data_IF_724426567790
#
_entry.id   IF_724426567790
#
_cell.length_a   1.000
_cell.length_b   1.000
_cell.length_c   1.000
_cell.angle_alpha   90.00
_cell.angle_beta   90.00
_cell.angle_gamma   90.00
#
_symmetry.space_group_name_H-M   'P 1'
#
loop_
_entity.id
_entity.type
_entity.pdbx_description
1 polymer ?
#
# COMPACT_ATOMS: atom_id res chain seq x y z
N UNK A 1 -7.09 1.41 4.92
CA UNK A 1 -5.80 2.46 5.85
C UNK A 1 -6.56 3.74 5.98
N UNK A 2 -6.98 4.34 4.34
CA UNK A 2 -6.90 5.86 4.27
C UNK A 2 -8.34 6.16 5.42
N UNK A 3 -9.70 5.47 5.49
CA UNK A 3 -10.48 5.68 6.18
C UNK A 3 -9.83 5.79 8.13
N UNK A 4 -8.76 4.99 8.09
CA UNK A 4 -8.58 5.00 9.70
C UNK A 4 -7.53 5.98 9.82
N UNK A 5 -7.34 6.52 8.71
CA UNK A 5 -6.09 8.00 8.89
C UNK A 5 -7.17 9.28 9.16
N UNK A 6 -8.02 9.27 7.97
CA UNK A 6 -9.37 10.37 8.28
C UNK A 6 -9.97 11.03 9.63
N UNK A 7 -10.19 9.69 10.45
CA UNK A 7 -10.72 9.58 11.58
C UNK A 7 -9.56 9.96 12.50
N UNK A 8 -8.53 9.72 12.40
CA UNK A 8 -7.66 10.43 13.35
C UNK A 8 -7.49 11.45 13.14
N UNK A 9 -7.11 12.04 12.06
CA UNK A 9 -7.02 13.54 11.25
C UNK A 9 -8.28 14.52 12.20
N UNK A 10 -9.21 13.95 11.94
CA UNK A 10 -10.38 14.42 12.49
C UNK A 10 -10.88 14.59 14.27
N UNK A 11 -10.44 13.50 14.50
CA UNK A 11 -9.88 13.44 16.29
C UNK A 11 -9.20 14.35 16.92
N UNK A 12 -8.33 14.63 16.20
CA UNK A 12 -7.58 15.60 16.82
C UNK A 12 -7.52 16.50 16.43
N UNK A 13 -8.63 17.27 15.20
CA UNK A 13 -8.63 18.53 15.21
C UNK A 13 -10.03 18.69 16.10
N UNK A 14 -11.03 18.15 16.53
CA UNK A 14 -11.89 18.20 17.74
C UNK A 14 -11.34 18.69 19.43
N UNK A 15 -10.24 17.43 19.35
CA UNK A 15 -9.68 17.47 20.55
C UNK A 15 -8.82 19.31 20.66
N UNK A 16 -8.58 19.71 19.61
CA UNK A 16 -7.55 21.17 20.16
C UNK A 16 -8.88 22.08 19.88
N UNK A 17 -10.15 22.04 19.56
CA UNK A 17 -10.65 22.64 19.64
C UNK A 17 -11.73 22.40 21.24
N UNK A 18 -11.45 21.72 22.15
CA UNK A 18 -11.80 21.11 23.23
C UNK A 18 -11.28 22.13 24.67
N UNK A 19 -9.69 22.19 24.16
CA UNK A 19 -8.60 22.23 25.06
C UNK A 19 -8.43 24.00 24.88
N UNK A 20 -9.44 25.33 25.00
CA UNK A 20 -8.99 26.55 25.43
C UNK A 20 -9.24 26.72 26.70
N UNK A 21 -8.20 26.89 27.77
CA UNK A 21 -8.72 27.05 29.03
C UNK A 21 -9.44 28.52 28.72
N UNK A 22 -10.54 28.51 29.94
CA UNK A 22 -11.63 29.60 29.75
C UNK A 22 -10.70 30.46 30.90
N UNK A 23 -9.81 31.58 30.55
CA UNK A 23 -9.52 32.62 31.32
C UNK A 23 -10.10 33.69 31.94
N UNK A 24 -10.56 33.62 33.01
CA UNK A 24 -11.43 34.97 33.48
C UNK A 24 -10.26 35.80 33.49
N UNK A 25 -9.70 37.08 32.89
CA UNK A 25 -9.03 38.13 33.50
C UNK A 25 -9.63 38.96 34.77
N UNK A 26 -9.46 39.16 35.74
CA UNK A 26 -9.76 39.94 36.39
C UNK A 26 -8.80 41.29 36.50
N UNK A 27 -8.73 42.45 36.23
CA UNK A 27 -7.50 43.44 36.11
C UNK A 27 -8.39 44.71 37.08
N UNK A 28 -7.86 45.21 38.07
CA UNK A 28 -8.59 46.30 38.82
C UNK A 28 -7.37 47.49 39.34
N UNK A 29 -7.39 48.49 38.94
CA UNK A 29 -6.65 49.64 39.60
C UNK A 29 -7.45 50.34 39.70
N UNK A 30 -6.47 51.38 41.54
CA UNK A 30 -6.79 51.80 41.95
C UNK A 30 -6.09 53.08 42.07
N UNK A 31 -6.51 54.27 41.15
CA UNK A 31 -5.83 56.06 40.75
C UNK A 31 -6.50 56.62 42.24
N UNK A 32 -5.93 55.94 43.17
CA UNK A 32 -6.63 56.95 44.18
C UNK A 32 -7.78 56.90 44.67
N UNK A 33 -8.42 56.97 45.67
CA UNK A 33 -9.46 56.76 46.48
C UNK A 33 -10.78 57.74 46.40
N UNK A 34 -11.20 58.52 44.92
CA UNK A 34 -12.27 59.27 45.13
C UNK A 34 -13.90 59.43 45.94
N UNK A 35 -14.85 60.19 46.71
CA UNK A 35 -15.60 59.76 46.29
C UNK A 35 -16.85 59.63 45.45
N UNK A 36 -17.51 59.11 44.98
CA UNK A 36 -18.69 58.01 45.73
C UNK A 36 -17.42 56.87 45.22
N UNK A 37 -17.31 55.85 46.51
CA UNK A 37 -16.64 54.66 46.59
C UNK A 37 -17.33 53.36 45.85
N UNK A 38 -17.13 52.91 45.09
CA UNK A 38 -18.25 52.01 44.25
C UNK A 38 -17.58 50.85 44.96
N UNK A 39 -16.03 50.52 44.70
CA UNK A 39 -15.71 49.22 44.66
C UNK A 39 -14.44 49.10 45.72
N UNK A 40 -14.79 49.73 46.87
CA UNK A 40 -14.20 49.58 48.01
C UNK A 40 -15.29 50.21 49.66
N UNK A 41 -14.92 49.56 50.10
CA UNK A 41 -15.58 49.49 51.45
C UNK A 41 -14.75 49.80 52.67
N UNK A 42 -15.02 50.92 53.50
CA UNK A 42 -14.17 51.09 54.37
C UNK A 42 -14.49 50.76 55.54
N UNK A 43 -13.90 50.25 57.21
CA UNK A 43 -14.63 49.85 58.19
C UNK A 43 -13.68 50.18 59.25
N UNK A 44 -13.73 49.91 60.30
CA UNK A 44 -12.78 50.55 61.50
C UNK A 44 -12.55 52.21 61.17
N UNK A 45 -11.51 52.36 61.88
CA UNK A 45 -10.99 54.27 61.89
C UNK A 45 -10.47 54.40 60.50
N UNK A 46 -10.54 53.87 59.40
CA UNK A 46 -9.86 54.16 58.02
C UNK A 46 -10.82 55.18 57.70
N UNK A 47 -10.26 56.19 56.64
CA UNK A 47 -11.23 57.26 56.06
C UNK A 47 -10.40 57.49 54.70
N UNK A 48 -10.69 57.91 53.66
CA UNK A 48 -10.16 58.58 52.58
C UNK A 48 -10.18 59.91 52.96
N UNK A 49 -8.60 60.43 52.64
CA UNK A 49 -8.65 61.67 52.67
C UNK A 49 -9.39 62.68 51.48
N UNK A 50 -9.43 64.05 51.79
CA UNK A 50 -9.64 64.58 50.42
C UNK A 50 -8.64 64.26 49.34
N UNK A 51 -6.98 64.12 49.39
CA UNK A 51 -6.91 64.03 48.24
C UNK A 51 -6.53 62.70 47.52
N UNK A 52 -7.42 61.96 47.93
CA UNK A 52 -7.34 60.51 47.09
C UNK A 52 -6.67 59.33 48.28
N UNK A 53 -6.04 59.74 49.36
CA UNK A 53 -5.38 58.47 49.46
C UNK A 53 -6.02 57.83 50.71
N UNK A 54 -6.11 56.59 51.07
CA UNK A 54 -6.65 56.13 51.98
C UNK A 54 -5.60 55.70 53.39
N UNK A 55 -6.22 56.38 54.32
CA UNK A 55 -5.45 56.24 55.69
C UNK A 55 -6.27 55.21 56.48
N UNK A 56 -5.20 54.20 57.00
CA UNK A 56 -5.56 52.75 57.22
C UNK A 56 -5.52 53.04 59.24
N UNK A 57 -4.92 54.15 59.92
CA UNK A 57 -4.77 54.16 60.98
C UNK A 57 -4.29 55.34 61.63
N UNK A 58 -4.53 55.40 62.80
CA UNK A 58 -4.58 57.56 63.26
C UNK A 58 -3.78 56.62 65.04
N UNK A 59 -2.61 57.64 65.07
CA UNK A 59 -1.37 57.72 66.21
C UNK A 59 -1.80 57.29 67.37
N UNK A 60 -3.70 58.05 67.68
CA UNK A 60 -3.22 58.26 69.06
C UNK A 60 -4.11 57.16 69.79
N UNK A 61 -4.23 55.86 69.71
CA UNK A 61 -5.05 54.71 70.11
C UNK A 61 -4.48 53.20 69.91
N UNK A 62 -3.33 53.33 69.18
CA UNK A 62 -3.03 51.71 69.18
C UNK A 62 -4.12 50.82 68.14
N UNK A 63 -5.24 51.86 67.28
CA UNK A 63 -6.29 51.15 66.44
C UNK A 63 -5.85 50.61 65.01
N UNK A 64 -6.63 49.59 64.72
CA UNK A 64 -6.43 49.52 63.23
C UNK A 64 -7.61 49.58 62.36
N UNK A 65 -8.14 50.40 61.00
CA UNK A 65 -8.81 50.25 60.06
C UNK A 65 -8.77 49.05 59.25
N UNK A 66 -9.66 48.97 58.08
CA UNK A 66 -9.61 47.95 57.15
C UNK A 66 -10.38 48.86 56.05
N UNK A 67 -9.82 48.07 54.94
CA UNK A 67 -11.03 48.25 53.89
C UNK A 67 -10.84 47.38 52.54
N UNK A 68 -11.67 47.02 52.29
CA UNK A 68 -12.57 46.03 51.42
C UNK A 68 -12.45 46.36 49.94
N UNK A 69 -12.24 45.41 49.11
CA UNK A 69 -12.49 45.56 47.84
C UNK A 69 -13.90 44.57 47.67
N UNK A 70 -15.29 46.03 47.18
CA UNK A 70 -16.34 44.95 47.58
C UNK A 70 -17.17 44.22 46.48
N UNK A 71 -16.17 43.98 45.65
CA UNK A 71 -16.83 43.11 44.43
C UNK A 71 -16.17 41.84 44.75
N UNK A 72 -17.06 40.38 45.01
CA UNK A 72 -16.71 39.03 45.30
C UNK A 72 -15.66 38.46 44.22
N UNK A 73 -14.30 37.89 44.77
CA UNK A 73 -13.87 37.32 43.71
C UNK A 73 -13.73 36.07 43.56
N UNK A 74 -14.23 34.72 42.47
CA UNK A 74 -14.50 34.00 42.72
C UNK A 74 -13.58 32.95 42.09
N UNK A 75 -13.27 32.04 43.28
CA UNK A 75 -11.78 31.09 43.17
C UNK A 75 -12.05 30.02 42.86
N UNK A 76 -13.35 29.13 43.09
CA UNK A 76 -13.87 28.06 42.40
C UNK A 76 -15.15 28.65 41.32
N UNK A 77 -15.32 27.35 40.92
CA UNK A 77 -16.06 27.25 39.30
C UNK A 77 -16.20 25.75 39.23
N UNK A 78 -15.77 24.45 39.51
CA UNK A 78 -15.69 23.16 39.66
C UNK A 78 -16.50 22.76 40.10
N UNK A 79 -16.82 21.49 39.78
CA UNK A 79 -17.84 20.55 40.93
C UNK A 79 -16.91 19.98 41.56
N UNK A 80 -15.94 19.67 41.57
CA UNK A 80 -14.81 18.99 42.49
C UNK A 80 -14.07 19.81 43.33
N UNK A 81 -14.86 21.27 43.33
CA UNK A 81 -14.21 22.39 44.79
C UNK A 81 -12.70 22.53 44.48
N UNK A 82 -11.66 22.31 43.38
CA UNK A 82 -10.42 23.24 43.34
C UNK A 82 -10.25 23.92 42.90
N UNK A 83 -9.54 24.62 43.89
CA UNK A 83 -9.33 26.23 43.25
C UNK A 83 -8.46 26.26 42.41
N UNK A 84 -8.63 27.76 41.33
CA UNK A 84 -7.86 27.95 40.12
C UNK A 84 -6.30 28.43 40.76
N UNK A 85 -5.30 28.22 40.13
CA UNK A 85 -4.32 29.04 40.05
C UNK A 85 -4.15 30.58 39.83
N UNK A 86 -3.77 30.92 40.94
CA UNK A 86 -3.78 32.66 40.22
C UNK A 86 -2.41 33.46 40.69
N UNK A 87 -1.77 34.54 39.89
CA UNK A 87 -0.64 35.06 40.35
C UNK A 87 -1.36 36.85 40.14
N UNK A 88 -0.77 37.58 41.48
CA UNK A 88 -1.05 38.90 41.27
C UNK A 88 0.11 40.21 41.66
N UNK A 89 -0.09 40.70 41.19
CA UNK A 89 1.03 41.78 41.06
C UNK A 89 0.14 43.42 41.77
N UNK A 90 1.07 43.65 42.89
CA UNK A 90 0.57 45.01 43.79
C UNK A 90 1.55 46.06 43.61
N UNK A 91 1.38 47.70 43.43
CA UNK A 91 2.29 48.32 43.33
C UNK A 91 1.52 49.07 44.57
N UNK A 92 2.50 50.14 45.43
CA UNK A 92 1.66 51.11 46.31
C UNK A 92 2.64 51.99 46.96
N UNK A 93 2.21 52.93 47.19
CA UNK A 93 3.17 53.73 48.22
C UNK A 93 2.51 54.04 49.69
N UNK A 94 3.79 53.75 50.57
CA UNK A 94 3.38 53.64 51.80
C UNK A 94 3.88 54.91 52.90
N UNK A 95 3.09 56.38 52.94
CA UNK A 95 3.71 57.43 53.66
C UNK A 95 3.37 57.24 55.07
N UNK A 96 4.24 57.22 55.77
CA UNK A 96 4.45 56.84 57.72
C UNK A 96 4.87 58.29 58.21
N UNK A 97 3.55 58.86 58.71
CA UNK A 97 3.75 60.02 59.46
C UNK A 97 5.24 60.18 61.40
N UNK A 98 5.85 58.73 60.99
CA UNK A 98 6.93 58.48 62.36
C UNK A 98 8.12 57.69 61.83
N UNK A 99 8.78 58.39 61.33
CA UNK A 99 9.93 57.74 60.42
C UNK A 99 11.13 56.95 61.70
N UNK A 100 10.93 57.26 62.89
CA UNK A 100 11.79 56.56 64.04
C UNK A 100 11.31 55.65 64.39
N UNK A 101 10.50 54.86 64.23
CA UNK A 101 9.88 53.28 64.15
C UNK A 101 9.37 52.44 62.99
N UNK A 102 10.83 51.02 62.74
CA UNK A 102 10.77 50.36 61.79
C UNK A 102 9.80 49.83 62.37
N UNK A 103 8.42 49.50 61.96
CA UNK A 103 7.15 48.66 62.15
C UNK A 103 5.80 48.41 61.25
N UNK A 104 5.93 49.86 60.79
CA UNK A 104 4.97 50.38 59.74
C UNK A 104 4.52 48.83 58.63
N UNK A 105 3.64 48.45 58.32
CA UNK A 105 3.72 47.34 57.21
C UNK A 105 1.79 47.25 57.21
N UNK A 106 1.70 46.79 55.95
CA UNK A 106 0.36 46.25 55.80
C UNK A 106 0.42 44.55 55.07
N UNK A 107 -0.82 44.40 55.63
CA UNK A 107 -1.23 42.87 55.25
C UNK A 107 -2.03 42.91 53.83
N UNK A 108 -2.20 41.90 52.99
CA UNK A 108 -2.56 41.31 52.41
C UNK A 108 -3.47 40.44 52.49
N UNK A 109 -4.76 40.59 53.26
CA UNK A 109 -5.14 38.88 53.48
C UNK A 109 -6.51 38.90 52.31
N UNK A 110 -7.20 37.35 52.51
CA UNK A 110 -8.09 36.56 51.50
C UNK A 110 -8.87 36.28 52.89
N UNK A 111 -10.12 36.99 52.82
CA UNK A 111 -11.40 36.48 53.71
C UNK A 111 -12.42 36.41 53.34
N UNK A 112 -13.77 35.14 53.75
CA UNK A 112 -14.52 34.50 53.02
C UNK A 112 -15.48 35.56 53.20
N UNK A 113 -15.63 36.46 54.07
CA UNK A 113 -16.60 37.66 54.89
C UNK A 113 -15.98 39.26 54.81
N UNK A 114 -16.35 40.11 54.47
CA UNK A 114 -16.37 41.65 54.48
C UNK A 114 -16.31 41.87 56.06
N UNK A 115 -16.24 41.10 57.19
CA UNK A 115 -15.82 41.40 58.87
C UNK A 115 -14.56 40.51 59.60
N UNK A 116 -13.93 41.63 60.21
CA UNK A 116 -13.09 41.28 61.12
C UNK A 116 -13.14 41.38 62.19
N UNK A 117 -12.83 40.34 63.57
CA UNK A 117 -13.15 40.56 64.75
C UNK A 117 -12.02 41.65 64.81
N UNK A 118 -11.95 42.50 66.20
CA UNK A 118 -11.46 43.29 66.86
C UNK A 118 -10.64 42.59 67.99
N UNK A 119 -9.13 42.88 66.89
CA UNK A 119 -7.98 42.65 68.07
C UNK A 119 -7.00 43.31 67.71
N UNK A 120 -5.70 43.11 69.07
CA UNK A 120 -4.47 44.27 69.18
C UNK A 120 -4.10 44.14 68.02
N UNK A 121 -3.76 45.35 68.19
CA UNK A 121 -3.12 46.08 66.69
C UNK A 121 -1.51 45.24 66.38
N UNK A 122 -1.12 44.60 67.65
CA UNK A 122 0.43 44.08 67.07
C UNK A 122 0.42 42.81 67.03
N UNK A 123 -0.71 42.28 66.86
CA UNK A 123 -0.39 40.77 66.54
C UNK A 123 -1.01 40.49 64.69
N UNK A 124 -1.39 41.62 63.78
CA UNK A 124 -1.63 41.60 62.51
C UNK A 124 -1.62 42.76 62.22
N UNK A 125 -0.55 43.27 61.22
CA UNK A 125 -0.11 44.71 60.86
C UNK A 125 -1.34 45.27 59.98
N UNK A 126 -1.75 46.35 60.03
CA UNK A 126 -2.59 46.80 59.23
C UNK A 126 -3.45 46.45 57.82
N UNK A 127 -4.14 45.25 57.75
CA UNK A 127 -4.70 44.65 56.85
C UNK A 127 -5.01 45.91 56.00
N UNK A 128 -4.71 45.16 54.51
CA UNK A 128 -5.75 45.50 53.60
C UNK A 128 -6.61 43.81 53.26
N UNK A 129 -7.89 43.84 52.79
CA UNK A 129 -7.89 42.39 52.80
C UNK A 129 -8.94 42.11 51.07
N UNK A 130 -8.30 41.25 50.19
CA UNK A 130 -8.91 40.94 48.88
C UNK A 130 -9.58 39.61 49.47
N UNK A 131 -10.99 39.40 49.31
CA UNK A 131 -11.70 37.74 49.67
C UNK A 131 -11.61 36.84 49.00
N UNK A 132 -11.14 35.67 49.79
CA UNK A 132 -10.63 34.26 48.44
C UNK A 132 -10.24 33.27 49.39
N UNK A 133 -10.63 32.84 50.53
CA UNK A 133 -9.89 31.54 50.84
C UNK A 133 -8.69 30.57 50.75
N UNK A 134 -8.14 30.57 51.81
CA UNK A 134 -6.38 29.55 52.42
C UNK A 134 -5.38 30.51 51.92
N UNK A 135 -4.49 30.84 52.79
CA UNK A 135 -3.35 30.28 54.00
C UNK A 135 -1.69 29.85 53.67
N UNK A 136 -1.19 31.01 53.87
CA UNK A 136 0.27 30.82 53.63
C UNK A 136 1.29 31.82 54.26
N UNK A 137 1.96 32.29 55.52
CA UNK A 137 2.70 33.53 55.76
C UNK A 137 3.77 33.47 54.78
N UNK A 138 4.22 34.70 54.85
CA UNK A 138 5.28 35.64 54.76
C UNK A 138 6.29 36.30 55.54
N UNK A 139 7.64 35.86 55.99
CA UNK A 139 8.00 37.04 56.45
C UNK A 139 9.24 38.01 55.53
N UNK A 140 9.50 39.28 56.13
CA UNK A 140 10.33 40.53 55.37
C UNK A 140 11.25 40.86 56.38
N UNK A 141 12.57 40.39 56.10
CA UNK A 141 13.24 41.43 56.91
C UNK A 141 13.77 42.48 55.91
N UNK A 142 13.63 43.83 56.84
CA UNK A 142 14.11 45.07 56.34
C UNK A 142 15.40 46.01 56.58
N UNK A 143 16.54 45.83 55.40
CA UNK A 143 17.48 47.09 55.28
C UNK A 143 16.78 48.13 54.44
N UNK A 144 16.91 49.75 55.17
CA UNK A 144 16.06 51.01 54.44
C UNK A 144 17.14 51.91 53.56
N UNK A 145 16.63 52.80 53.52
CA UNK A 145 17.00 53.34 52.00
C UNK A 145 16.18 54.72 51.41
N UNK A 146 15.61 55.66 51.73
CA UNK A 146 14.46 56.38 50.87
C UNK A 146 14.97 56.74 49.65
N UNK A 147 13.69 56.86 48.29
CA UNK A 147 14.13 57.74 47.18
C UNK A 147 12.75 57.62 47.01
N UNK A 148 12.03 58.65 46.71
CA UNK A 148 10.66 58.83 45.97
C UNK A 148 10.93 57.72 45.34
N UNK A 149 10.10 57.42 44.45
CA UNK A 149 9.53 56.07 43.12
C UNK A 149 9.36 57.75 42.11
N UNK A 150 10.20 57.55 41.70
CA UNK A 150 9.86 58.27 39.96
C UNK A 150 9.11 57.16 39.25
N UNK A 151 8.06 57.39 39.00
CA UNK A 151 7.38 56.71 37.22
C UNK A 151 7.84 56.17 36.87
N UNK A 152 8.85 56.75 36.27
CA UNK A 152 9.83 56.69 35.26
C UNK A 152 10.75 55.40 35.15
N UNK A 153 10.88 55.19 36.53
CA UNK A 153 12.18 54.07 36.70
C UNK A 153 11.69 52.85 37.23
N UNK A 154 10.74 52.82 37.35
CA UNK A 154 9.36 51.33 37.21
C UNK A 154 10.52 50.01 36.20
N UNK A 155 11.14 49.27 36.75
CA UNK A 155 11.62 48.06 35.56
C UNK A 155 10.29 47.53 34.95
N UNK A 156 10.57 48.26 33.45
CA UNK A 156 9.70 47.58 32.24
C UNK A 156 9.63 45.63 32.64
N UNK A 157 8.30 45.24 33.02
CA UNK A 157 8.03 43.73 33.13
C UNK A 157 8.66 43.59 31.22
N UNK A 158 9.55 42.43 31.68
CA UNK A 158 10.04 42.45 30.48
C UNK A 158 8.73 41.42 30.20
N UNK A 159 8.09 41.64 28.83
CA UNK A 159 7.36 40.28 28.25
C UNK A 159 8.08 39.74 28.86
N UNK A 160 7.41 38.15 29.45
CA UNK A 160 8.50 37.21 29.02
C UNK A 160 7.80 36.16 27.55
N UNK A 161 9.09 36.34 27.10
CA UNK A 161 8.68 35.83 25.74
C UNK A 161 8.73 34.04 25.75
N UNK A 162 8.63 33.47 26.84
CA UNK A 162 8.64 31.81 27.38
C UNK A 162 7.34 31.44 26.14
N UNK A 163 6.34 31.91 25.45
CA UNK A 163 4.96 31.40 25.31
C UNK A 163 5.05 31.62 23.51
N UNK A 164 6.15 32.47 23.15
CA UNK A 164 5.88 32.85 21.54
C UNK A 164 6.53 31.70 20.82
N UNK A 165 7.75 31.13 21.51
CA UNK A 165 8.07 29.67 20.82
C UNK A 165 7.08 28.81 20.71
N UNK A 166 6.14 28.55 21.50
CA UNK A 166 5.44 27.23 21.19
C UNK A 166 4.44 27.97 20.59
N UNK A 167 3.79 29.27 20.45
CA UNK A 167 3.17 29.79 19.26
C UNK A 167 3.41 29.18 17.79
N UNK A 168 5.15 29.75 17.61
CA UNK A 168 5.37 29.15 16.46
C UNK A 168 5.59 27.81 16.33
N UNK A 169 5.92 27.43 17.00
CA UNK A 169 5.99 25.82 17.20
C UNK A 169 4.78 25.43 16.53
N UNK A 170 3.83 25.69 17.15
CA UNK A 170 2.20 24.96 17.10
C UNK A 170 2.06 25.35 15.42
N UNK A 171 1.97 26.94 15.26
CA UNK A 171 1.93 27.33 13.36
C UNK A 171 2.96 26.29 12.59
N UNK A 172 4.26 25.99 13.33
CA UNK A 172 4.94 25.32 12.12
C UNK A 172 4.19 23.97 12.10
N UNK A 173 3.96 22.96 12.96
CA UNK A 173 3.15 21.82 12.98
C UNK A 173 2.04 21.53 12.18
N UNK A 174 1.46 22.85 12.40
CA UNK A 174 0.17 22.89 11.60
C UNK A 174 0.70 22.75 9.69
N UNK A 175 1.45 23.96 9.29
CA UNK A 175 2.11 24.06 7.82
C UNK A 175 2.66 22.72 8.01
N UNK A 176 3.03 22.10 8.57
CA UNK A 176 4.12 20.94 8.43
C UNK A 176 2.79 19.74 8.16
N UNK A 177 1.55 19.80 8.69
CA UNK A 177 0.43 18.81 8.13
C UNK A 177 -0.16 18.99 6.88
N UNK A 178 -0.12 19.97 6.98
CA UNK A 178 -1.00 20.77 5.22
C UNK A 178 -0.02 20.21 4.40
N UNK A 179 1.89 20.29 4.38
CA UNK A 179 2.00 20.51 3.21
C UNK A 179 2.43 18.77 3.32
N UNK A 180 2.38 18.36 4.26
CA UNK A 180 2.29 16.61 4.33
C UNK A 180 1.10 15.99 3.42
N UNK A 181 -0.20 16.44 3.97
CA UNK A 181 -1.57 15.94 3.35
C UNK A 181 -1.39 16.22 1.90
N UNK A 182 -0.62 17.59 1.64
CA UNK A 182 -1.08 18.11 0.08
C UNK A 182 0.17 16.93 -0.81
N UNK A 183 1.34 16.56 -0.24
CA UNK A 183 2.37 15.72 -0.33
C UNK A 183 1.35 14.38 -0.76
N UNK A 184 0.52 13.77 0.19
CA UNK A 184 0.22 12.36 -0.35
C UNK A 184 -0.94 12.16 -1.30
N UNK A 185 -1.61 13.43 -1.29
CA UNK A 185 -2.75 13.66 -2.75
C UNK A 185 -2.15 14.02 -3.79
N UNK A 186 -1.24 14.33 -3.78
CA UNK A 186 -0.38 14.45 -5.27
C UNK A 186 0.08 13.11 -5.73
N UNK A 187 0.64 12.38 -4.90
CA UNK A 187 1.94 11.58 -5.14
C UNK A 187 1.56 10.55 -4.95
N UNK A 188 0.07 10.07 -4.49
CA UNK A 188 -0.37 8.98 -3.97
C UNK A 188 -0.93 8.25 -5.61
N UNK A 189 -1.91 8.94 -6.24
CA UNK A 189 -2.62 9.00 -7.23
C UNK A 189 -1.53 9.02 -8.89
N UNK A 190 -0.49 9.78 -8.74
CA UNK A 190 0.78 9.51 -9.59
C UNK A 190 1.17 8.38 -9.67
N UNK A 191 1.75 7.60 -8.32
CA UNK A 191 1.70 6.03 -8.13
C UNK A 191 0.76 4.97 -8.30
N UNK A 192 -0.10 5.27 -8.09
CA UNK A 192 -1.57 4.69 -8.62
C UNK A 192 -1.33 4.71 -10.20
N UNK A 193 -1.45 5.31 -10.67
CA UNK A 193 -1.34 5.56 -12.57
C UNK A 193 -0.16 5.02 -13.00
N UNK A 194 1.04 5.49 -11.79
CA UNK A 194 2.15 4.11 -12.67
C UNK A 194 1.95 3.20 -12.33
N UNK A 195 1.50 2.39 -11.10
CA UNK A 195 1.31 0.92 -10.67
C UNK A 195 0.27 0.25 -11.63
N UNK A 196 -0.57 1.31 -11.84
CA UNK A 196 -1.79 0.52 -13.29
C UNK A 196 -1.07 0.43 -14.73
N UNK A 197 -0.76 1.94 -14.92
CA UNK A 197 0.34 1.83 -16.31
C UNK A 197 1.23 0.91 -16.22
N UNK A 198 1.97 0.50 -15.31
CA UNK A 198 3.26 -0.06 -14.99
C UNK A 198 2.65 -1.99 -15.55
N UNK A 199 1.28 -1.94 -14.87
CA UNK A 199 0.30 -3.43 -14.92
C UNK A 199 0.08 -3.31 -16.62
N UNK A 200 -0.45 -2.39 -16.51
CA UNK A 200 -1.29 -2.11 -18.35
C UNK A 200 0.10 -2.27 -19.30
N UNK A 201 1.09 -2.05 -19.15
CA UNK A 201 2.53 -2.05 -20.11
C UNK A 201 3.03 -3.53 -19.75
N UNK A 202 3.06 -3.93 -18.42
CA UNK A 202 2.80 -5.05 -18.29
C UNK A 202 2.52 -6.08 -19.06
N UNK A 203 1.11 -5.90 -19.67
CA UNK A 203 -0.03 -6.52 -20.42
C UNK A 203 -0.22 -6.29 -21.78
N UNK A 204 0.50 -5.27 -22.23
CA UNK A 204 0.35 -4.52 -23.56
C UNK A 204 0.99 -5.91 -24.33
N UNK A 205 -0.25 -6.47 -25.26
CA UNK A 205 0.52 -7.42 -26.44
C UNK A 205 0.19 -6.94 -27.94
N UNK A 206 1.32 -6.44 -28.45
CA UNK A 206 1.23 -6.51 -29.88
C UNK A 206 0.85 -7.57 -30.67
N UNK A 207 -0.18 -7.08 -31.60
CA UNK A 207 -0.69 -8.05 -32.15
C UNK A 207 -0.64 -8.07 -33.75
N UNK A 208 0.31 -8.46 -34.44
CA UNK A 208 0.45 -9.17 -35.71
C UNK A 208 -0.09 -9.03 -36.74
N UNK A 209 -0.45 -9.00 -37.99
CA UNK A 209 -1.41 -8.81 -39.03
C UNK A 209 -1.83 -10.29 -39.60
N UNK A 210 -1.01 -11.46 -38.84
CA UNK A 210 -1.17 -12.80 -39.08
C UNK A 210 -2.23 -13.59 -38.09
N UNK A 211 -2.10 -12.69 -36.64
CA UNK A 211 -2.70 -12.87 -35.45
C UNK A 211 -4.23 -12.72 -36.33
N UNK A 212 -4.98 -11.94 -37.12
CA UNK A 212 -6.13 -11.90 -37.06
C UNK A 212 -6.83 -13.10 -37.65
N UNK A 213 -6.21 -13.93 -38.40
CA UNK A 213 -6.65 -15.35 -39.08
C UNK A 213 -7.42 -15.94 -37.74
N UNK A 214 -6.39 -15.98 -37.36
CA UNK A 214 -6.43 -17.27 -35.84
C UNK A 214 -6.90 -16.46 -34.61
N UNK A 215 -7.19 -14.53 -33.83
CA UNK A 215 -7.23 -14.34 -33.01
C UNK A 215 -8.64 -15.29 -32.46
N UNK A 216 -9.33 -16.03 -32.84
CA UNK A 216 -10.57 -16.64 -31.50
C UNK A 216 -9.97 -17.48 -31.18
N UNK A 217 -9.22 -18.21 -31.41
CA UNK A 217 -8.41 -19.39 -30.74
C UNK A 217 -6.96 -18.78 -29.37
N UNK A 218 -6.69 -17.14 -29.51
CA UNK A 218 -6.19 -16.41 -28.90
C UNK A 218 -6.44 -16.52 -27.29
N UNK A 219 -5.77 -17.19 -26.35
CA UNK A 219 -5.26 -17.34 -25.03
C UNK A 219 -4.76 -16.45 -24.12
N UNK A 220 -5.35 -15.70 -22.70
CA UNK A 220 -4.11 -15.02 -21.78
C UNK A 220 -3.41 -15.59 -21.48
N UNK A 221 -2.15 -15.30 -21.59
CA UNK A 221 -0.81 -15.51 -20.66
C UNK A 221 -1.41 -15.50 -19.25
N UNK A 222 -2.33 -14.83 -18.62
CA UNK A 222 -2.75 -15.35 -17.19
C UNK A 222 -3.16 -16.31 -16.80
N UNK A 223 -4.32 -16.79 -17.90
CA UNK A 223 -5.01 -17.85 -17.81
C UNK A 223 -4.06 -19.16 -17.70
N UNK A 224 -3.37 -19.42 -18.39
CA UNK A 224 -2.28 -20.51 -18.88
C UNK A 224 -1.39 -20.56 -17.58
N UNK A 225 -0.87 -19.15 -16.90
CA UNK A 225 -0.07 -18.71 -15.86
C UNK A 225 -0.81 -19.65 -14.56
N UNK A 226 -1.46 -19.61 -14.95
CA UNK A 226 -2.54 -19.97 -13.46
C UNK A 226 -2.77 -21.44 -13.08
N UNK A 227 -3.47 -21.57 -14.78
CA UNK A 227 -3.38 -23.08 -15.05
C UNK A 227 -1.99 -24.15 -14.71
N UNK A 228 -1.13 -23.81 -15.18
CA UNK A 228 0.43 -24.36 -14.99
C UNK A 228 0.77 -23.97 -13.16
N UNK A 229 0.07 -23.41 -12.86
CA UNK A 229 0.87 -22.88 -11.54
C UNK A 229 2.21 -22.38 -11.63
N UNK A 230 2.68 -21.48 -12.62
CA UNK A 230 3.73 -20.20 -12.67
C UNK A 230 4.36 -21.28 -13.73
N UNK A 231 4.37 -22.53 -14.32
CA UNK A 231 5.54 -22.91 -15.10
C UNK A 231 6.80 -23.35 -14.19
N UNK A 232 6.49 -23.69 -12.97
CA UNK A 232 7.02 -24.20 -12.44
C UNK A 232 8.02 -26.01 -12.85
N UNK A 233 9.21 -26.14 -12.63
CA UNK A 233 9.77 -27.51 -13.13
C UNK A 233 9.72 -28.73 -11.98
N UNK A 234 8.31 -28.72 -11.79
CA UNK A 234 8.50 -30.07 -10.79
C UNK A 234 7.27 -30.96 -10.97
N UNK A 235 6.18 -31.52 -10.20
CA UNK A 235 5.49 -32.76 -11.35
C UNK A 235 5.01 -32.67 -12.68
N UNK A 236 4.41 -31.27 -12.47
CA UNK A 236 3.82 -30.75 -13.53
C UNK A 236 4.50 -30.89 -15.15
N UNK A 237 5.94 -30.61 -14.80
CA UNK A 237 6.87 -30.85 -16.30
C UNK A 237 6.42 -32.09 -16.73
N UNK A 238 6.15 -32.51 -17.98
CA UNK A 238 5.90 -33.51 -18.44
C UNK A 238 6.73 -33.67 -20.11
N UNK A 239 7.61 -32.94 -20.19
CA UNK A 239 8.85 -33.10 -21.00
C UNK A 239 9.56 -31.86 -21.42
N UNK A 240 10.77 -31.64 -21.55
CA UNK A 240 11.79 -30.64 -22.33
C UNK A 240 12.56 -31.61 -23.17
N UNK A 241 12.70 -30.93 -24.39
CA UNK A 241 13.45 -31.14 -25.75
C UNK A 241 13.68 -29.94 -26.76
N UNK A 242 14.13 -30.17 -28.14
CA UNK A 242 14.43 -29.37 -28.39
C UNK A 242 13.77 -27.88 -29.15
N UNK A 243 12.28 -28.40 -28.79
CA UNK A 243 11.15 -27.75 -28.97
C UNK A 243 10.36 -26.98 -27.85
N UNK A 244 11.15 -26.97 -27.01
CA UNK A 244 11.19 -26.09 -25.77
C UNK A 244 10.49 -27.62 -24.11
N UNK A 245 9.79 -26.60 -23.69
CA UNK A 245 9.63 -27.64 -22.28
C UNK A 245 7.55 -27.51 -22.37
N UNK A 246 6.92 -29.09 -21.94
CA UNK A 246 5.68 -29.26 -21.85
C UNK A 246 4.95 -29.04 -20.70
N UNK A 247 3.94 -28.47 -20.60
CA UNK A 247 3.86 -28.75 -18.86
C UNK A 247 1.97 -29.02 -18.68
N UNK A 248 1.96 -29.88 -17.75
CA UNK A 248 0.45 -30.19 -17.91
C UNK A 248 0.05 -29.14 -16.57
N UNK A 249 -1.46 -28.79 -17.25
CA UNK A 249 -2.10 -27.89 -16.69
C UNK A 249 -4.06 -27.89 -16.47
N UNK A 250 -4.59 -27.32 -15.28
CA UNK A 250 -6.05 -27.00 -15.27
C UNK A 250 -6.56 -26.14 -15.19
N UNK A 251 -7.06 -26.02 -16.32
CA UNK A 251 -7.72 -24.58 -17.00
C UNK A 251 -8.89 -24.14 -15.46
N UNK A 252 -8.87 -22.50 -14.98
CA UNK A 252 -9.05 -22.63 -13.77
C UNK A 252 -10.72 -22.22 -13.96
N UNK A 253 -11.50 -22.19 -15.01
CA UNK A 253 -12.67 -21.58 -15.07
C UNK A 253 -13.31 -22.98 -15.87
N UNK A 254 -12.83 -24.01 -16.26
CA UNK A 254 -13.74 -25.33 -17.22
C UNK A 254 -13.25 -26.36 -16.16
N UNK A 255 -11.99 -26.46 -15.83
CA UNK A 255 -11.28 -27.63 -14.81
C UNK A 255 -10.94 -28.19 -16.08
N UNK A 256 -10.58 -28.33 -17.52
CA UNK A 256 -10.25 -29.21 -18.32
C UNK A 256 -8.55 -29.14 -18.00
N UNK A 257 -8.43 -29.94 -18.00
CA UNK A 257 -6.80 -30.90 -18.09
C UNK A 257 -6.33 -30.48 -19.36
N UNK A 258 -4.81 -29.85 -19.36
CA UNK A 258 -4.29 -29.25 -20.69
C UNK A 258 -2.93 -29.68 -20.50
N UNK A 259 -2.62 -29.40 -21.79
CA UNK A 259 -1.04 -29.34 -22.05
C UNK A 259 -0.18 -28.50 -22.69
N UNK A 260 0.20 -27.11 -21.97
CA UNK A 260 0.68 -25.84 -22.51
C UNK A 260 2.52 -25.94 -22.68
N UNK A 261 2.85 -26.31 -24.24
CA UNK A 261 3.84 -26.33 -24.96
C UNK A 261 4.78 -24.82 -24.51
N UNK A 262 5.80 -24.58 -24.42
CA UNK A 262 6.52 -23.18 -23.72
C UNK A 262 7.33 -23.41 -25.01
N UNK A 263 7.05 -23.09 -26.15
CA UNK A 263 8.29 -22.92 -27.42
C UNK A 263 9.62 -21.81 -27.00
N UNK A 264 10.57 -22.62 -27.29
CA UNK A 264 12.42 -21.64 -26.74
C UNK A 264 12.21 -20.26 -27.80
N UNK A 265 11.74 -19.38 -27.52
CA UNK A 265 12.62 -18.17 -28.14
C UNK A 265 13.39 -17.77 -28.27
N UNK A 266 14.65 -18.68 -27.79
CA UNK A 266 15.82 -18.56 -28.93
C UNK A 266 16.68 -17.94 -29.95
N UNK A 267 15.83 -19.04 -30.78
CA UNK A 267 16.07 -18.51 -32.34
C UNK A 267 14.80 -18.76 -32.81
N UNK A 268 15.56 -17.73 -34.29
CA UNK A 268 14.40 -17.50 -35.31
C UNK A 268 13.07 -18.69 -35.95
N UNK A 269 13.88 -20.16 -35.31
CA UNK A 269 13.45 -21.23 -35.48
C UNK A 269 12.06 -21.51 -34.79
N UNK A 270 12.38 -21.26 -33.65
CA UNK A 270 11.27 -21.32 -32.73
C UNK A 270 9.49 -20.82 -32.84
N UNK A 271 9.92 -19.07 -33.47
CA UNK A 271 8.93 -19.00 -34.26
C UNK A 271 8.31 -19.61 -35.26
N UNK A 272 8.99 -19.96 -36.30
CA UNK A 272 9.06 -20.35 -37.57
C UNK A 272 8.33 -21.34 -36.96
N UNK A 273 8.10 -22.35 -35.63
CA UNK A 273 7.47 -23.49 -35.58
C UNK A 273 6.42 -23.51 -35.20
N UNK A 274 6.54 -22.22 -34.39
CA UNK A 274 5.27 -21.79 -33.72
C UNK A 274 3.64 -21.28 -34.49
N UNK A 275 4.35 -20.51 -35.33
CA UNK A 275 3.41 -20.32 -36.47
C UNK A 275 3.16 -21.64 -37.25
N UNK A 276 4.48 -22.42 -38.10
CA UNK A 276 3.55 -23.06 -38.87
C UNK A 276 2.70 -24.35 -38.35
N UNK A 277 2.94 -24.89 -36.35
CA UNK A 277 1.86 -25.47 -35.58
C UNK A 277 0.13 -24.62 -35.90
N UNK A 278 0.48 -23.32 -35.64
CA UNK A 278 -0.93 -22.34 -35.26
C UNK A 278 -1.45 -22.66 -36.93
N UNK A 279 -1.07 -22.18 -37.77
CA UNK A 279 -1.24 -23.03 -39.51
C UNK A 279 -1.57 -24.28 -39.85
N UNK A 280 -0.99 -24.85 -39.60
CA UNK A 280 -1.14 -26.33 -39.98
C UNK A 280 -2.43 -26.85 -39.30
N UNK A 281 -2.67 -26.98 -37.39
CA UNK A 281 -3.50 -27.98 -36.76
C UNK A 281 -4.73 -27.20 -36.45
N UNK A 282 -4.32 -25.79 -36.66
CA UNK A 282 -5.38 -24.70 -35.27
C UNK A 282 -6.63 -24.74 -36.05
N UNK A 283 -7.04 -25.44 -37.62
CA UNK A 283 -8.20 -25.37 -38.30
C UNK A 283 -8.91 -26.61 -38.03
N UNK A 284 -7.87 -27.78 -37.93
CA UNK A 284 -8.02 -29.18 -38.16
C UNK A 284 -8.70 -29.83 -36.63
N UNK A 285 -9.71 -30.92 -36.79
CA UNK A 285 -9.95 -31.38 -36.00
C UNK A 285 -10.13 -33.20 -36.69
N UNK A 286 -9.02 -33.89 -35.82
CA UNK A 286 -9.57 -35.71 -36.34
C UNK A 286 -9.02 -36.01 -35.17
N UNK A 287 -10.21 -37.61 -34.95
CA UNK A 287 -10.04 -38.48 -33.62
C UNK A 287 -8.71 -38.42 -33.81
N UNK A 288 -7.73 -38.89 -34.46
CA UNK A 288 -6.26 -39.37 -34.53
C UNK A 288 -5.47 -38.25 -34.35
N UNK A 289 -5.68 -36.79 -34.33
CA UNK A 289 -4.64 -35.99 -33.92
C UNK A 289 -5.39 -35.46 -32.72
N UNK A 290 -3.75 -34.68 -32.55
CA UNK A 290 -3.77 -33.75 -31.11
C UNK A 290 -4.33 -32.62 -30.96
N UNK A 291 -5.35 -32.85 -30.51
CA UNK A 291 -6.32 -31.14 -30.59
C UNK A 291 -5.67 -29.94 -30.26
N UNK A 292 -5.12 -28.55 -31.11
CA UNK A 292 -4.76 -27.57 -30.53
C UNK A 292 -5.85 -26.39 -29.85
N UNK A 293 -5.68 -26.06 -28.97
CA UNK A 293 -7.31 -25.98 -28.08
C UNK A 293 -6.94 -24.19 -28.49
N UNK A 294 -5.40 -23.94 -28.48
CA UNK A 294 -5.23 -22.17 -28.55
C UNK A 294 -3.77 -22.12 -28.34
N UNK A 295 -3.62 -21.13 -28.41
CA UNK A 295 -2.46 -20.37 -28.66
C UNK A 295 -2.17 -19.33 -27.60
N UNK A 296 -1.03 -18.66 -27.38
CA UNK A 296 -0.61 -17.23 -27.03
C UNK A 296 0.32 -16.84 -26.67
N UNK A 297 0.89 -16.26 -27.29
CA UNK A 297 1.77 -14.92 -27.92
C UNK A 297 2.09 -13.67 -27.14
N UNK A 298 3.30 -13.40 -26.26
CA UNK A 298 3.30 -12.24 -25.51
C UNK A 298 4.77 -11.91 -25.05
N UNK A 299 5.24 -10.76 -25.88
CA UNK A 299 6.67 -11.08 -26.10
C UNK A 299 7.82 -12.09 -26.48
N UNK A 300 8.48 -12.43 -25.82
CA UNK A 300 9.02 -13.90 -25.78
C UNK A 300 8.51 -14.98 -25.46
N UNK A 301 7.44 -14.86 -25.13
CA UNK A 301 6.49 -16.22 -24.57
C UNK A 301 5.66 -16.63 -25.61
N UNK A 302 6.04 -18.08 -26.23
CA UNK A 302 5.65 -19.09 -27.29
C UNK A 302 5.06 -20.02 -27.15
N UNK A 303 3.80 -19.60 -26.66
CA UNK A 303 2.34 -20.79 -26.01
C UNK A 303 2.13 -21.80 -27.15
N UNK A 304 1.76 -22.79 -26.70
CA UNK A 304 0.56 -23.48 -27.55
C UNK A 304 -0.06 -24.55 -26.49
N UNK A 305 -1.36 -24.59 -26.39
CA UNK A 305 -2.39 -25.19 -25.77
C UNK A 305 -2.97 -26.27 -26.14
N UNK A 306 -2.79 -27.73 -25.47
CA UNK A 306 -3.41 -28.95 -26.32
C UNK A 306 -4.31 -29.48 -25.21
N UNK A 307 -5.20 -30.64 -25.59
CA UNK A 307 -6.21 -31.49 -24.75
C UNK A 307 -4.21 -32.19 -24.15
N UNK A 308 -4.52 -32.54 -22.83
CA UNK A 308 -3.59 -33.45 -21.61
C UNK A 308 -3.76 -34.96 -22.75
N UNK A 309 -2.69 -35.65 -22.68
CA UNK A 309 -2.30 -36.71 -23.01
C UNK A 309 -2.45 -37.99 -22.06
N UNK A 310 -3.02 -38.14 -20.90
CA UNK A 310 -2.63 -39.24 -19.74
C UNK A 310 -1.71 -40.03 -19.73
N UNK A 311 -1.85 -41.12 -21.10
CA UNK A 311 -0.83 -42.49 -21.35
C UNK A 311 0.72 -41.56 -21.83
N UNK A 312 0.90 -40.44 -21.99
CA UNK A 312 2.18 -39.84 -22.53
C UNK A 312 1.98 -40.24 -23.99
N UNK A 313 3.41 -40.18 -24.73
CA UNK A 313 4.07 -40.65 -25.57
C UNK A 313 4.36 -42.38 -26.05
N UNK A 314 4.39 -42.71 -27.03
CA UNK A 314 4.40 -44.16 -27.80
C UNK A 314 6.07 -44.56 -27.32
N UNK A 315 7.44 -43.74 -27.41
CA UNK A 315 8.40 -43.95 -27.46
C UNK A 315 8.86 -44.79 -25.77
N UNK A 316 8.36 -44.39 -25.24
CA UNK A 316 7.94 -44.64 -23.45
C UNK A 316 7.11 -46.49 -23.77
N UNK A 317 6.68 -46.74 -24.01
CA UNK A 317 6.41 -47.69 -24.63
C UNK A 317 7.07 -48.75 -25.37
N UNK A 318 7.90 -48.63 -26.02
CA UNK A 318 9.01 -49.37 -26.98
C UNK A 318 10.30 -49.05 -26.81
N UNK A 319 10.86 -48.04 -26.02
CA UNK A 319 12.36 -47.99 -25.83
C UNK A 319 13.04 -47.98 -24.66
N UNK A 320 11.89 -47.41 -23.35
CA UNK A 320 12.12 -46.74 -22.30
C UNK A 320 12.47 -48.39 -20.81
N UNK A 321 12.24 -49.16 -21.21
CA UNK A 321 12.32 -50.61 -20.34
C UNK A 321 11.15 -50.48 -19.72
N UNK A 322 9.65 -50.49 -20.23
CA UNK A 322 8.23 -50.10 -19.96
C UNK A 322 7.89 -51.20 -17.94
N UNK A 323 7.40 -50.72 -17.72
CA UNK A 323 6.31 -50.74 -16.47
C UNK A 323 5.28 -51.71 -17.15
N UNK A 324 5.11 -51.14 -17.95
CA UNK A 324 3.38 -51.34 -18.78
C UNK A 324 3.85 -51.59 -20.30
N UNK A 325 3.80 -53.09 -20.96
CA UNK A 325 3.86 -53.07 -22.14
C UNK A 325 2.17 -52.98 -23.20
N UNK A 326 2.42 -52.33 -23.97
CA UNK A 326 1.51 -52.45 -24.83
C UNK A 326 1.24 -54.07 -25.37
N UNK A 327 -0.28 -54.04 -25.68
CA UNK A 327 -0.64 -55.67 -25.97
C UNK A 327 -0.82 -55.63 -27.82
N UNK A 328 -0.87 -56.65 -28.14
CA UNK A 328 -0.77 -56.33 -29.97
C UNK A 328 -2.09 -55.64 -30.51
N UNK A 329 -3.46 -55.71 -29.32
CA UNK A 329 -4.58 -54.88 -30.35
C UNK A 329 -4.38 -53.66 -29.77
N UNK A 330 -3.60 -53.12 -28.61
CA UNK A 330 -3.50 -51.93 -28.45
C UNK A 330 -2.72 -51.45 -29.52
N UNK A 331 -1.29 -52.21 -29.82
CA UNK A 331 -0.45 -51.49 -30.87
C UNK A 331 -0.96 -51.27 -32.25
N UNK A 332 -1.89 -52.19 -32.65
CA UNK A 332 -2.62 -52.32 -33.74
C UNK A 332 -3.76 -51.19 -34.23
N UNK A 333 -4.08 -50.85 -32.54
CA UNK A 333 -5.90 -49.60 -32.61
C UNK A 333 -4.58 -48.26 -32.89
N UNK A 334 -3.32 -48.07 -32.12
CA UNK A 334 -2.35 -46.94 -32.10
C UNK A 334 -1.60 -46.77 -34.05
N UNK A 335 -1.87 -47.98 -34.74
CA UNK A 335 -0.93 -47.82 -36.15
C UNK A 335 -2.28 -47.45 -37.23
N UNK A 336 -3.37 -47.96 -36.86
CA UNK A 336 -4.88 -47.58 -37.63
C UNK A 336 -5.48 -46.03 -37.23
N UNK A 337 -5.12 -45.52 -35.61
CA UNK A 337 -5.11 -44.34 -35.81
C UNK A 337 -3.69 -43.55 -36.44
N UNK A 338 -2.71 -43.64 -36.22
CA UNK A 338 -1.66 -42.89 -36.47
C UNK A 338 -2.23 -42.52 -38.09
N UNK A 339 -2.24 -43.87 -38.75
CA UNK A 339 -2.43 -44.29 -40.52
C UNK A 339 -4.01 -43.38 -41.01
N UNK A 340 -4.93 -43.30 -40.01
CA UNK A 340 -6.39 -42.56 -40.30
C UNK A 340 -5.48 -40.63 -40.21
N UNK A 341 -5.16 -40.34 -39.35
CA UNK A 341 -4.52 -39.46 -39.31
C UNK A 341 -3.94 -38.82 -40.44
N UNK A 342 -3.07 -39.37 -40.80
CA UNK A 342 -2.12 -38.87 -42.05
C UNK A 342 -3.08 -38.78 -43.46
N UNK A 343 -3.79 -40.50 -43.78
CA UNK A 343 -4.46 -40.27 -44.68
C UNK A 343 -5.22 -38.54 -44.45
N UNK A 344 -5.92 -38.37 -43.27
CA UNK A 344 -7.05 -36.82 -43.31
C UNK A 344 -5.76 -35.93 -43.84
N UNK A 345 -4.55 -35.89 -43.42
CA UNK A 345 -3.56 -34.48 -43.62
C UNK A 345 -3.30 -34.88 -45.46
N UNK A 346 -3.02 -35.79 -45.69
CA UNK A 346 -2.77 -36.06 -46.96
C UNK A 346 -3.72 -35.86 -48.10
N UNK A 347 -5.34 -36.44 -47.60
CA UNK A 347 -5.98 -36.59 -48.94
C UNK A 347 -7.68 -35.86 -48.51
N UNK A 348 -7.83 -35.16 -47.42
CA UNK A 348 -9.36 -35.09 -47.17
C UNK A 348 -9.41 -33.34 -46.30
N UNK A 349 -8.01 -33.11 -45.99
CA UNK A 349 -8.08 -31.63 -45.72
C UNK A 349 -8.17 -30.96 -46.88
N UNK A 350 -8.24 -29.35 -46.53
CA UNK A 350 -8.60 -28.21 -47.65
C UNK A 350 -7.15 -28.28 -48.57
N UNK A 351 -6.01 -28.38 -47.65
CA UNK A 351 -4.47 -28.67 -48.53
C UNK A 351 -3.93 -29.68 -48.09
N UNK A 352 -2.31 -30.05 -48.82
CA UNK A 352 -2.06 -31.38 -48.50
C UNK A 352 -1.24 -30.51 -46.87
N UNK A 353 -0.97 -31.58 -46.21
CA UNK A 353 0.17 -31.54 -44.79
C UNK A 353 0.46 -32.59 -44.63
N UNK A 354 1.85 -32.03 -45.02
CA UNK A 354 2.89 -33.04 -44.91
C UNK A 354 3.80 -32.45 -43.53
N UNK A 355 3.66 -33.58 -42.51
CA UNK A 355 3.77 -33.38 -41.08
C UNK A 355 5.37 -33.54 -40.87
N UNK A 356 6.30 -34.53 -41.74
CA UNK A 356 7.68 -34.12 -42.17
C UNK A 356 8.57 -34.65 -40.19
N UNK A 357 7.97 -34.73 -39.45
CA UNK A 357 8.84 -35.62 -37.94
C UNK A 357 7.39 -36.12 -37.43
N UNK A 358 7.36 -37.63 -38.34
CA UNK A 358 6.68 -38.45 -37.43
C UNK A 358 7.62 -39.38 -36.89
N UNK A 359 7.21 -39.76 -35.27
CA UNK A 359 8.13 -40.32 -34.88
C UNK A 359 7.66 -41.00 -33.63
N UNK A 360 8.06 -42.19 -32.72
CA UNK A 360 7.29 -42.46 -31.77
C UNK A 360 7.00 -41.27 -30.34
N UNK A 361 7.92 -40.42 -30.19
CA UNK A 361 7.54 -39.15 -29.27
C UNK A 361 6.68 -38.35 -29.89
N UNK A 362 6.33 -38.29 -31.12
CA UNK A 362 5.25 -37.34 -31.59
C UNK A 362 3.84 -38.17 -31.60
N UNK A 363 3.45 -39.85 -31.26
CA UNK A 363 2.18 -40.03 -30.84
C UNK A 363 1.93 -39.85 -29.88
N UNK A 364 0.97 -39.74 -29.72
CA UNK A 364 0.78 -39.35 -28.27
C UNK A 364 -0.41 -40.48 -27.78
N UNK A 365 -0.89 -40.88 -26.53
CA UNK A 365 -1.58 -41.58 -26.29
C UNK A 365 -3.05 -41.30 -25.59
N UNK A 366 -4.23 -41.36 -26.16
CA UNK A 366 -5.56 -40.52 -24.89
C UNK A 366 -5.51 -41.71 -23.54
N UNK A 367 -6.51 -41.33 -22.83
CA UNK A 367 -7.16 -42.81 -22.05
C UNK A 367 -7.42 -43.80 -22.25
N UNK A 368 -7.71 -43.79 -23.40
CA UNK A 368 -8.25 -45.29 -23.46
C UNK A 368 -7.00 -45.92 -24.78
N UNK A 369 -5.82 -45.55 -25.04
CA UNK A 369 -4.92 -45.62 -26.04
C UNK A 369 -5.05 -45.83 -26.83
N UNK A 370 -5.53 -44.63 -27.54
CA UNK A 370 -5.86 -44.37 -29.56
C UNK A 370 -4.52 -43.53 -29.00
N UNK A 371 -3.80 -43.56 -30.48
CA UNK A 371 -2.96 -43.52 -30.95
C UNK A 371 -3.48 -42.09 -31.61
N UNK A 372 -2.69 -40.78 -31.14
CA UNK A 372 -3.09 -39.02 -31.44
C UNK A 372 -1.60 -38.61 -32.44
N UNK A 373 -1.87 -38.14 -33.56
CA UNK A 373 -0.61 -37.50 -34.06
C UNK A 373 -0.77 -36.31 -33.72
N UNK A 374 0.77 -35.83 -33.17
CA UNK A 374 1.32 -34.32 -32.74
C UNK A 374 2.04 -33.95 -33.28
N UNK A 375 2.41 -32.76 -32.87
CA UNK A 375 3.86 -32.21 -33.06
C UNK A 375 3.98 -31.58 -34.46
N UNK A 376 3.52 -30.23 -34.95
CA UNK A 376 3.20 -29.70 -36.07
C UNK A 376 4.35 -28.57 -36.26
N UNK A 377 5.56 -28.46 -35.75
CA UNK A 377 6.49 -27.22 -35.81
C UNK A 377 7.01 -27.46 -37.13
N UNK A 378 7.36 -28.48 -37.64
CA UNK A 378 8.31 -28.99 -38.59
C UNK A 378 7.26 -28.82 -40.19
N UNK A 379 5.69 -28.89 -40.22
CA UNK A 379 4.90 -29.12 -40.87
C UNK A 379 4.41 -28.08 -42.07
N UNK A 380 4.32 -28.20 -43.37
CA UNK A 380 4.25 -27.87 -44.47
C UNK A 380 2.73 -28.03 -45.01
N UNK A 381 2.30 -26.95 -45.66
CA UNK A 381 0.58 -27.29 -46.51
C UNK A 381 1.43 -26.62 -47.61
N UNK A 382 0.84 -27.75 -48.65
CA UNK A 382 0.51 -27.85 -50.41
C UNK A 382 -0.63 -27.59 -51.04
N UNK A 383 -0.36 -27.46 -52.04
CA UNK A 383 -2.00 -27.34 -52.83
C UNK A 383 -2.06 -28.37 -53.32
N UNK A 384 -3.13 -29.30 -53.86
CA UNK A 384 -3.37 -30.20 -54.17
C UNK A 384 -2.79 -30.00 -55.79
N UNK A 385 -2.06 -31.10 -55.78
CA UNK A 385 -1.30 -31.37 -57.53
C UNK A 385 -0.30 -30.38 -58.00
N UNK A 386 0.25 -29.48 -56.38
CA UNK A 386 1.11 -28.66 -57.00
C UNK A 386 2.71 -29.26 -56.18
N UNK A 387 3.48 -29.36 -57.09
CA UNK A 387 4.77 -30.14 -56.69
C UNK A 387 5.51 -29.47 -55.46
N UNK A 388 5.68 -30.43 -54.70
CA UNK A 388 6.28 -29.62 -53.08
C UNK A 388 7.75 -29.23 -53.48
N UNK A 389 7.60 -27.21 -53.44
CA UNK A 389 9.09 -26.55 -53.06
C UNK A 389 10.09 -27.68 -52.27
N UNK A 390 11.33 -27.86 -53.23
CA UNK A 390 12.47 -28.27 -52.60
C UNK A 390 13.11 -27.60 -51.39
N UNK A 391 13.25 -27.67 -50.10
CA UNK A 391 13.42 -27.89 -49.14
C UNK A 391 14.60 -28.45 -47.85
N UNK A 392 14.83 -27.14 -47.16
CA UNK A 392 16.19 -27.81 -46.60
C UNK A 392 15.64 -28.95 -45.53
N UNK A 393 16.55 -30.13 -45.72
CA UNK A 393 16.03 -31.53 -44.72
C UNK A 393 15.76 -31.01 -43.44
N UNK A 394 14.79 -31.28 -42.97
CA UNK A 394 13.94 -31.25 -41.78
C UNK A 394 13.42 -32.53 -41.58
N UNK A 395 13.68 -33.26 -39.79
CA UNK A 395 13.12 -34.14 -39.60
C UNK A 395 14.02 -34.96 -38.81
N UNK A 396 13.76 -36.14 -37.37
CA UNK A 396 14.87 -36.83 -36.68
C UNK A 396 15.76 -37.35 -37.51
N UNK A 397 16.75 -37.39 -37.27
CA UNK A 397 17.74 -38.67 -37.58
C UNK A 397 17.22 -40.01 -37.27
N UNK A 398 17.50 -40.84 -38.23
CA UNK A 398 17.13 -41.94 -37.82
C UNK A 398 15.36 -42.25 -38.56
N UNK A 399 14.50 -41.65 -38.45
CA UNK A 399 13.76 -41.49 -39.35
C UNK A 399 13.53 -41.14 -40.56
N UNK A 400 14.14 -40.45 -41.17
CA UNK A 400 14.10 -39.88 -42.54
C UNK A 400 14.71 -40.16 -43.54
N UNK A 401 13.85 -40.26 -44.54
CA UNK A 401 14.02 -41.81 -46.09
C UNK A 401 15.09 -41.49 -46.54
N UNK A 402 15.43 -42.27 -47.04
CA UNK A 402 16.61 -42.70 -47.53
C UNK A 402 17.39 -41.48 -48.79
N UNK A 403 16.32 -41.10 -49.79
CA UNK A 403 16.38 -40.24 -50.47
C UNK A 403 17.08 -38.85 -49.73
N UNK A 404 16.02 -37.88 -48.60
CA UNK A 404 15.97 -37.15 -47.78
C UNK A 404 18.02 -37.07 -47.79
N UNK A 405 18.11 -38.34 -46.83
CA UNK A 405 19.79 -38.40 -46.27
C UNK A 405 20.76 -38.11 -47.24
N UNK A 406 20.59 -38.88 -48.67
CA UNK A 406 20.99 -38.78 -50.10
C UNK A 406 21.52 -37.60 -50.44
N UNK A 407 20.70 -36.92 -50.83
CA UNK A 407 20.54 -35.70 -52.13
C UNK A 407 20.43 -34.39 -51.05
N UNK A 408 20.62 -34.16 -49.48
CA UNK A 408 20.68 -32.76 -48.82
C UNK A 408 19.46 -32.38 -49.71
N UNK A 409 18.43 -32.70 -49.98
CA UNK A 409 17.58 -31.69 -50.78
C UNK A 409 15.68 -33.14 -50.73
N UNK A 410 15.47 -32.19 -49.84
CA UNK A 410 14.46 -32.91 -49.24
C UNK A 410 12.74 -32.45 -50.15
N UNK A 411 12.75 -33.14 -51.16
CA UNK A 411 10.96 -32.74 -51.64
C UNK A 411 9.95 -33.17 -50.36
N UNK A 412 9.48 -31.91 -50.17
CA UNK A 412 8.66 -32.50 -48.52
C UNK A 412 7.69 -33.61 -49.28
N UNK A 413 7.40 -34.81 -49.44
CA UNK A 413 6.21 -35.23 -50.14
C UNK A 413 5.41 -36.24 -48.90
N UNK A 414 4.00 -36.82 -49.26
CA UNK A 414 3.39 -37.52 -48.83
C UNK A 414 4.28 -38.68 -48.35
N UNK A 415 4.75 -39.55 -49.01
CA UNK A 415 5.79 -40.90 -49.19
C UNK A 415 6.57 -40.94 -48.20
N UNK A 416 7.70 -39.56 -48.09
CA UNK A 416 8.40 -39.07 -46.67
C UNK A 416 8.18 -39.19 -45.52
N UNK A 417 7.01 -39.03 -45.14
CA UNK A 417 5.62 -39.41 -44.01
C UNK A 417 5.26 -40.51 -43.83
N UNK A 418 4.91 -42.10 -44.94
CA UNK A 418 4.51 -42.58 -45.39
C UNK A 418 5.56 -43.77 -44.77
N UNK A 419 6.71 -43.27 -44.77
CA UNK A 419 8.13 -44.26 -44.64
C UNK A 419 8.45 -43.77 -42.92
N UNK A 420 8.49 -43.03 -42.39
CA UNK A 420 8.55 -42.34 -41.16
C UNK A 420 8.36 -43.22 -39.99
N UNK A 421 6.19 -43.84 -40.75
CA UNK A 421 5.61 -44.20 -40.23
C UNK A 421 6.43 -45.65 -39.49
N UNK A 422 6.82 -46.16 -40.67
CA UNK A 422 7.46 -47.60 -40.38
C UNK A 422 8.34 -47.58 -39.26
N UNK A 423 9.32 -46.78 -39.68
CA UNK A 423 10.73 -45.92 -38.61
C UNK A 423 9.61 -46.25 -36.82
N UNK A 424 8.58 -45.46 -36.80
CA UNK A 424 7.91 -45.08 -35.59
C UNK A 424 7.57 -46.13 -34.95
N UNK A 425 6.77 -46.71 -35.77
CA UNK A 425 6.37 -48.34 -35.03
C UNK A 425 6.52 -49.70 -34.84
N UNK A 426 7.99 -49.63 -36.06
CA UNK A 426 8.73 -51.03 -36.07
C UNK A 426 10.03 -51.26 -35.65
N UNK A 427 10.74 -49.83 -35.03
CA UNK A 427 12.19 -49.59 -34.39
C UNK A 427 11.85 -50.03 -32.92
N UNK A 428 11.76 -51.20 -32.09
CA UNK A 428 12.72 -51.68 -31.12
C UNK A 428 13.94 -51.75 -31.20
N UNK A 429 14.19 -50.09 -30.70
CA UNK A 429 15.66 -49.91 -29.96
C UNK A 429 16.70 -50.14 -31.55
N UNK A 430 17.18 -49.51 -32.32
CA UNK A 430 18.67 -49.61 -32.75
C UNK A 430 19.29 -49.11 -31.36
N UNK A 431 20.60 -49.91 -31.02
CA UNK A 431 21.21 -49.28 -30.72
C UNK A 431 22.41 -48.78 -31.15
#
# INVERSE_FOLDING_TARGET
MFLKLLTIVFFFSILSQSLQPSSQNLEFTFNGFYPPLSDISVQGISSVTPKGALKLTKIAGLESGHAFYSKPIRFKDSPNDTVFSFSTTFVFAIDTLISRFGGAGMAFVIAPKFSLSPSAPSQYLSQFVCVGTFGSWVEFSSKGGSSVVALSKLPQVGQRSGMAWLAVLLYAIVIFGILCTIFVLIFSPIRLVRCILRRRRKFLEEIEDWETEFAKNRMKFKDLYYATKGFKDNDDLLGTGGFGSVYKGVMPKTQKEIAVKRVSNKSQQGLKDFVAEIASIGRMSHRNLVPLLGYCRRKDELLLVYDYMPNGSLDKYLHHSPEVSLDWNQRTKIIKGVASALFFLHEEWEQVVIHRDIKSSNVLLDAEYNGRLGDFGLARLCGHGTDPQTTDVAGTWGYLAPDQVRTGRATATTATDVFCIWGALTRSGVR
#
